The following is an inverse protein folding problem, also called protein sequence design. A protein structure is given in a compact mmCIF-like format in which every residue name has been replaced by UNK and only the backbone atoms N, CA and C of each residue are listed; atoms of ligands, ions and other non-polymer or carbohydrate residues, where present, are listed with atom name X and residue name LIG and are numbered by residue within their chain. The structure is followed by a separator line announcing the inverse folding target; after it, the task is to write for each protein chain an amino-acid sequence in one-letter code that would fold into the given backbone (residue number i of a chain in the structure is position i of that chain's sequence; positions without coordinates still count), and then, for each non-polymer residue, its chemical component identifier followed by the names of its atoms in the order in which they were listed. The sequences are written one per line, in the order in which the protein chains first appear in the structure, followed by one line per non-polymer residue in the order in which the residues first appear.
data_IF_760116785468
#
_entry.id   IF_760116785468
#
_cell.length_a   1.000
_cell.length_b   1.000
_cell.length_c   1.000
_cell.angle_alpha   90.00
_cell.angle_beta   90.00
_cell.angle_gamma   90.00
#
_symmetry.space_group_name_H-M   'P 1'
#
loop_
_entity.id
_entity.type
_entity.pdbx_description
1 polymer ?
#
# COMPACT_ATOMS: atom_id res chain seq x y z
N UNK A 1 14.01 -7.82 -13.36
CA UNK A 1 12.52 -8.26 -12.88
C UNK A 1 12.62 -7.50 -11.22
N UNK A 2 13.60 -7.61 -10.62
CA UNK A 2 13.95 -6.98 -9.27
C UNK A 2 14.38 -5.39 -9.55
N UNK A 3 14.96 -4.74 -10.21
CA UNK A 3 15.21 -4.00 -10.57
C UNK A 3 14.05 -2.67 -11.24
N UNK A 4 13.20 -3.07 -11.63
CA UNK A 4 11.76 -2.97 -12.24
C UNK A 4 10.51 -2.62 -10.70
N UNK A 5 10.79 -3.53 -9.90
CA UNK A 5 9.78 -3.45 -8.47
C UNK A 5 10.43 -2.27 -7.82
N UNK A 6 11.76 -1.92 -7.60
CA UNK A 6 12.35 -1.05 -6.74
C UNK A 6 12.61 0.15 -7.74
N UNK A 7 12.16 0.72 -9.21
CA UNK A 7 11.92 1.34 -9.74
C UNK A 7 10.27 1.89 -9.12
N UNK A 8 9.13 1.00 -9.45
CA UNK A 8 8.19 1.32 -9.34
C UNK A 8 7.81 1.50 -7.50
N UNK A 9 8.22 1.03 -6.18
CA UNK A 9 7.91 1.40 -5.58
C UNK A 9 8.09 2.76 -5.21
N UNK A 10 10.04 3.15 -5.54
CA UNK A 10 10.15 5.05 -5.55
C UNK A 10 9.61 5.33 -6.05
N UNK A 11 9.06 5.22 -7.45
CA UNK A 11 7.89 5.99 -7.88
C UNK A 11 6.84 6.36 -6.70
N UNK A 12 5.82 5.60 -5.94
CA UNK A 12 4.85 5.59 -5.28
C UNK A 12 5.11 6.13 -4.22
N UNK A 13 6.17 5.83 -3.95
CA UNK A 13 6.80 6.62 -2.48
C UNK A 13 7.20 8.08 -2.41
N UNK A 14 7.46 8.44 -3.50
CA UNK A 14 7.70 9.81 -3.70
C UNK A 14 6.54 10.67 -4.28
N UNK A 15 5.54 10.31 -5.15
CA UNK A 15 4.20 10.32 -5.16
C UNK A 15 3.72 10.65 -3.82
N UNK A 16 3.57 9.86 -3.26
CA UNK A 16 2.80 10.01 -1.61
C UNK A 16 3.26 11.71 -1.14
N UNK A 17 4.98 11.59 -1.18
CA UNK A 17 5.44 12.77 -0.36
C UNK A 17 5.22 14.03 -1.37
N UNK A 18 5.37 13.56 -2.49
CA UNK A 18 5.05 15.39 -3.51
C UNK A 18 3.34 15.77 -3.48
N UNK A 19 2.72 15.10 -3.11
CA UNK A 19 1.10 15.04 -2.89
C UNK A 19 0.70 15.03 -1.96
N UNK A 20 1.73 15.36 -0.25
CA UNK A 20 1.08 15.71 0.73
C UNK A 20 -0.48 14.67 0.94
N UNK A 21 0.19 12.77 0.94
CA UNK A 21 -0.83 12.19 1.06
C UNK A 21 -1.14 11.82 2.33
N UNK A 22 -2.26 12.07 2.90
CA UNK A 22 -1.81 11.42 4.71
C UNK A 22 -2.50 9.94 4.70
N UNK A 23 -3.11 9.85 3.89
CA UNK A 23 -3.56 8.02 4.14
C UNK A 23 -3.85 7.33 2.84
N UNK A 24 -3.44 6.02 2.66
CA UNK A 24 -3.60 5.29 1.51
C UNK A 24 -4.56 4.28 2.08
N UNK A 25 -5.50 3.85 1.10
CA UNK A 25 -6.66 3.37 1.12
C UNK A 25 -6.22 1.37 0.40
N UNK A 26 -6.12 0.87 1.12
CA UNK A 26 -5.69 -0.85 0.68
C UNK A 26 -7.26 -1.29 0.18
N UNK A 27 -7.85 -1.86 -0.78
CA UNK A 27 -8.79 -2.50 -1.12
C UNK A 27 -8.27 -4.02 -1.46
N UNK A 28 -9.42 -4.53 -0.83
CA UNK A 28 -9.24 -6.14 -1.13
C UNK A 28 -10.77 -6.88 -0.81
N UNK A 29 -11.29 -7.75 -2.16
CA UNK A 29 -12.27 -8.74 -1.85
C UNK A 29 -12.10 -10.38 -0.77
N UNK A 30 -12.97 -10.31 0.10
CA UNK A 30 -12.97 -11.07 0.46
C UNK A 30 -13.15 -12.81 -0.17
N UNK A 31 -13.38 -13.55 0.57
CA UNK A 31 -13.69 -15.32 -0.10
C UNK A 31 -15.23 -15.03 -0.47
N UNK A 32 -15.91 -14.40 -0.12
CA UNK A 32 -17.79 -14.29 -0.56
C UNK A 32 -17.67 -13.08 -1.69
N UNK A 33 -16.22 -12.75 -1.93
CA UNK A 33 -16.90 -11.50 -2.46
C UNK A 33 -16.77 -9.84 -2.31
N UNK A 34 -17.11 -9.74 -0.98
CA UNK A 34 -17.12 -8.20 -0.84
C UNK A 34 -16.25 -7.56 -0.66
N UNK A 35 -16.08 -6.23 -1.25
CA UNK A 35 -15.15 -5.09 -1.23
C UNK A 35 -15.23 -5.04 0.40
N UNK A 36 -13.90 -5.07 0.99
CA UNK A 36 -13.03 -4.37 1.99
C UNK A 36 -12.39 -3.48 2.24
N UNK A 37 -11.97 -2.62 2.50
CA UNK A 37 -10.44 -2.02 2.65
C UNK A 37 -10.62 -1.37 4.03
N UNK A 38 -8.83 -1.04 4.34
CA UNK A 38 -8.43 -0.16 5.51
C UNK A 38 -7.68 1.17 4.90
N UNK A 39 -7.04 1.48 5.44
CA UNK A 39 -6.72 3.04 5.74
C UNK A 39 -4.79 2.82 6.58
N UNK A 40 -3.85 3.16 5.69
CA UNK A 40 -2.37 3.01 6.19
C UNK A 40 -2.18 4.22 6.04
N UNK A 41 -0.91 4.70 6.94
CA UNK A 41 -0.06 5.94 7.15
C UNK A 41 0.73 5.54 5.82
N UNK A 42 1.52 6.94 5.70
CA UNK A 42 2.51 6.84 4.74
C UNK A 42 4.05 6.23 5.36
N UNK A 43 4.32 6.13 6.48
CA UNK A 43 5.04 5.21 7.57
C UNK A 43 4.81 4.02 7.31
N UNK A 44 3.65 3.86 7.57
CA UNK A 44 3.55 1.91 6.97
C UNK A 44 3.22 1.42 5.82
N UNK A 45 3.55 2.51 4.46
CA UNK A 45 3.67 2.11 3.14
C UNK A 45 4.74 1.40 2.90
N UNK A 46 6.19 1.41 3.23
CA UNK A 46 7.44 0.78 3.30
C UNK A 46 7.46 -0.82 3.91
N UNK A 47 6.71 -0.38 4.97
CA UNK A 47 6.72 -1.61 5.86
C UNK A 47 5.42 -2.82 5.12
N UNK A 48 4.49 -2.31 4.22
CA UNK A 48 3.91 -2.83 3.53
C UNK A 48 4.14 -3.06 2.16
N UNK A 49 4.76 -2.50 1.69
CA UNK A 49 5.81 -3.49 0.50
C UNK A 49 6.61 -4.75 0.50
N UNK A 50 7.29 -4.26 1.80
CA UNK A 50 7.93 -5.62 2.13
C UNK A 50 7.26 -7.06 2.62
N UNK A 51 6.52 -6.73 4.09
CA UNK A 51 5.91 -7.41 4.60
C UNK A 51 4.60 -7.84 4.17
N UNK A 52 3.88 -6.45 3.66
CA UNK A 52 2.44 -7.18 3.34
C UNK A 52 1.93 -6.19 4.74
N UNK A 53 0.23 -5.99 4.86
CA UNK A 53 -0.06 -5.75 5.98
C UNK A 53 -1.21 -6.48 6.91
N UNK A 54 -1.02 -7.00 7.88
CA UNK A 54 -2.13 -7.84 8.65
C UNK A 54 -3.75 -7.28 9.08
N UNK A 55 -4.42 -8.05 8.33
CA UNK A 55 -6.01 -7.48 9.11
C UNK A 55 -6.97 -8.50 9.83
N UNK A 56 -7.52 -8.08 11.09
CA UNK A 56 -8.67 -9.14 11.92
C UNK A 56 -9.29 -9.22 11.10
N UNK A 57 -10.21 -10.55 10.92
CA UNK A 57 -10.89 -10.64 9.22
C UNK A 57 -12.30 -10.98 9.62
#
# INVERSE_FOLDING_TARGET
MEEQREAQIAYVLRTVEERDIRFIRLWFTDVLGFLKSFAITPAELQTAFEHGMGFDG
#
